data_IF_643315833715
#
_entry.id   IF_643315833715
#
_cell.length_a   1.000
_cell.length_b   1.000
_cell.length_c   1.000
_cell.angle_alpha   90.00
_cell.angle_beta   90.00
_cell.angle_gamma   90.00
#
_symmetry.space_group_name_H-M   'P 1'
#
loop_
_entity.id
_entity.type
_entity.pdbx_description
1 polymer ?
#
# COMPACT_ATOMS: atom_id res chain seq x y z
N UNK A 1 12.65 -1.86 -18.37
CA UNK A 1 12.52 -2.72 -17.18
C UNK A 1 12.50 -1.69 -15.96
N UNK A 2 11.19 -1.24 -15.55
CA UNK A 2 10.84 -0.82 -14.47
C UNK A 2 11.35 -1.18 -13.31
N UNK A 3 10.83 -1.01 -12.44
CA UNK A 3 10.81 -1.02 -10.93
C UNK A 3 9.61 -2.29 -10.24
N UNK A 4 10.82 -3.31 -9.64
CA UNK A 4 9.52 -4.33 -8.74
C UNK A 4 10.05 -4.35 -7.35
N UNK A 5 9.66 -3.90 -6.38
CA UNK A 5 9.78 -4.28 -4.84
C UNK A 5 8.38 -3.95 -4.23
N UNK A 6 8.65 -3.57 -3.02
CA UNK A 6 7.81 -2.95 -1.83
C UNK A 6 7.84 -1.87 -1.08
N UNK A 7 7.11 -0.97 -1.26
CA UNK A 7 6.79 -0.16 -0.43
C UNK A 7 6.29 -0.21 1.04
N UNK A 8 6.70 -0.44 1.94
CA UNK A 8 6.62 -0.70 3.35
C UNK A 8 6.08 0.42 4.26
N UNK A 9 4.52 0.52 4.96
CA UNK A 9 4.52 1.98 5.44
C UNK A 9 3.65 1.22 7.05
N UNK A 10 3.66 2.21 7.59
CA UNK A 10 3.70 1.84 8.70
C UNK A 10 4.18 3.08 10.48
N UNK A 11 3.35 2.85 11.55
CA UNK A 11 3.55 3.83 12.58
C UNK A 11 4.38 3.35 13.47
N UNK A 12 5.83 3.73 14.06
CA UNK A 12 6.36 3.28 15.13
C UNK A 12 7.14 4.19 16.05
N UNK A 13 7.95 4.20 16.99
CA UNK A 13 8.78 4.96 17.92
C UNK A 13 10.19 4.63 17.10
N UNK A 14 9.96 3.43 17.00
CA UNK A 14 11.05 2.35 16.60
C UNK A 14 11.37 2.34 14.79
N UNK A 15 12.53 2.19 14.28
CA UNK A 15 12.60 1.97 12.30
C UNK A 15 12.06 0.37 12.37
N UNK A 16 10.91 0.62 11.47
CA UNK A 16 9.73 -0.54 10.86
C UNK A 16 10.86 -1.89 10.95
N UNK A 17 11.84 -1.68 10.16
CA UNK A 17 13.06 -2.91 9.98
C UNK A 17 13.20 -3.69 11.16
N UNK A 18 13.32 -3.22 12.35
CA UNK A 18 13.80 -3.61 13.69
C UNK A 18 12.56 -4.40 14.31
N UNK A 19 11.69 -4.81 13.64
CA UNK A 19 10.18 -5.38 14.07
C UNK A 19 10.02 -6.81 13.65
N UNK A 20 9.59 -7.40 14.70
CA UNK A 20 9.29 -9.05 14.47
C UNK A 20 8.51 -9.31 12.99
N UNK A 21 7.32 -7.99 12.48
CA UNK A 21 6.48 -8.93 11.38
C UNK A 21 7.82 -8.61 9.99
N UNK A 22 8.82 -7.97 10.28
CA UNK A 22 9.59 -7.32 9.08
C UNK A 22 11.08 -8.31 9.25
N UNK A 23 11.35 -9.29 10.24
CA UNK A 23 12.81 -9.83 10.85
C UNK A 23 12.59 -9.98 9.17
N UNK A 24 12.22 -11.27 8.36
CA UNK A 24 12.89 -11.99 7.07
C UNK A 24 13.12 -11.07 6.36
N UNK A 25 12.38 -9.40 6.13
CA UNK A 25 13.24 -8.98 4.86
C UNK A 25 13.99 -7.38 5.51
N UNK A 26 14.47 -7.65 6.69
CA UNK A 26 15.61 -6.63 7.83
C UNK A 26 16.29 -5.48 6.75
N UNK A 27 17.21 -7.42 6.46
CA UNK A 27 18.79 -6.74 5.04
C UNK A 27 17.95 -5.99 4.41
N UNK A 28 17.42 -5.88 3.58
CA UNK A 28 17.05 -5.74 2.47
C UNK A 28 16.19 -4.27 2.11
N UNK A 29 15.72 -4.19 3.88
CA UNK A 29 14.70 -2.93 4.08
C UNK A 29 15.95 -1.74 4.19
N UNK A 30 15.66 -1.02 3.05
CA UNK A 30 15.73 0.68 3.23
C UNK A 30 14.82 1.66 3.91
N UNK A 31 15.54 3.05 4.25
CA UNK A 31 14.41 3.34 4.82
C UNK A 31 14.66 4.81 3.68
N UNK A 32 12.97 4.99 3.45
CA UNK A 32 13.05 5.95 2.29
C UNK A 32 12.35 7.22 2.83
N UNK A 33 11.64 7.42 3.96
CA UNK A 33 11.37 8.62 4.61
C UNK A 33 10.48 8.37 5.40
N UNK A 34 10.33 9.43 6.37
CA UNK A 34 10.10 9.59 8.14
C UNK A 34 9.12 10.85 7.91
N UNK A 35 7.33 10.58 8.63
CA UNK A 35 7.05 12.29 8.57
C UNK A 35 6.73 11.79 10.19
N UNK A 36 5.68 12.87 10.48
CA UNK A 36 5.03 13.17 11.90
C UNK A 36 4.26 12.20 12.49
N UNK A 37 4.38 11.95 13.69
CA UNK A 37 3.63 11.04 14.29
C UNK A 37 3.91 9.43 14.65
N UNK A 38 5.18 8.94 13.96
CA UNK A 38 6.02 8.20 13.73
C UNK A 38 5.98 7.14 12.71
N UNK A 39 5.19 8.24 11.82
CA UNK A 39 4.87 7.25 10.60
C UNK A 39 6.19 7.03 9.31
N UNK A 40 6.63 6.09 9.12
CA UNK A 40 7.66 5.56 8.23
C UNK A 40 7.20 5.31 6.83
N UNK A 41 8.40 5.16 5.79
CA UNK A 41 8.16 4.55 5.04
C UNK A 41 9.57 3.80 4.54
N UNK A 42 9.29 2.52 4.13
CA UNK A 42 10.58 1.71 3.63
C UNK A 42 10.41 0.86 2.27
N UNK A 43 11.54 0.80 1.90
CA UNK A 43 11.80 0.39 0.58
C UNK A 43 12.53 -1.10 0.34
N UNK A 44 11.63 -1.75 -0.02
CA UNK A 44 12.46 -3.20 0.01
C UNK A 44 12.43 -3.57 -1.84
N UNK A 45 13.76 -3.26 -2.46
CA UNK A 45 13.73 -3.48 -3.94
C UNK A 45 14.01 -5.02 -4.75
N UNK A 46 12.45 -5.88 -4.36
CA UNK A 46 12.93 -7.41 -5.01
C UNK A 46 11.58 -7.40 -5.38
N UNK A 47 11.37 -8.43 -5.91
CA UNK A 47 9.89 -8.66 -7.03
C UNK A 47 9.77 -10.05 -6.42
N UNK A 48 10.58 -10.46 -5.76
CA UNK A 48 10.90 -12.67 -5.38
C UNK A 48 10.96 -12.40 -3.84
N UNK A 49 11.03 -11.31 -3.15
CA UNK A 49 11.16 -11.77 -1.60
C UNK A 49 9.62 -11.11 -0.71
N UNK A 50 10.13 -12.20 0.26
CA UNK A 50 8.97 -12.09 1.18
C UNK A 50 8.67 -11.30 2.47
N UNK A 51 8.35 -10.12 2.30
CA UNK A 51 8.79 -8.66 2.97
C UNK A 51 7.78 -8.68 3.89
N UNK A 52 6.97 -10.02 4.10
CA UNK A 52 6.29 -10.29 6.29
C UNK A 52 4.92 -9.98 5.38
N UNK A 53 4.61 -9.26 7.09
CA UNK A 53 3.07 -9.15 6.95
C UNK A 53 2.34 -8.15 7.38
N UNK A 54 1.35 -7.12 6.96
CA UNK A 54 0.79 -5.89 7.07
C UNK A 54 -0.58 -6.32 8.48
N UNK A 55 -0.59 -7.67 8.25
CA UNK A 55 -1.60 -7.52 9.54
C UNK A 55 -0.43 -7.66 10.70
N UNK A 56 0.82 -8.79 10.96
CA UNK A 56 1.04 -8.53 12.17
C UNK A 56 1.88 -7.64 12.42
N UNK A 57 2.11 -6.89 11.31
CA UNK A 57 3.03 -5.13 11.55
C UNK A 57 1.47 -4.31 12.13
N UNK A 58 0.49 -4.36 11.57
CA UNK A 58 -0.45 -3.63 12.29
C UNK A 58 -0.50 -4.28 13.75
N UNK A 59 -0.45 -5.35 14.34
CA UNK A 59 -0.65 -6.04 15.67
C UNK A 59 0.50 -5.78 16.04
N UNK A 60 1.51 -5.81 16.01
CA UNK A 60 2.84 -5.51 16.56
C UNK A 60 3.44 -3.98 16.66
N UNK A 61 2.41 -3.19 15.98
CA UNK A 61 2.77 -1.65 16.21
C UNK A 61 1.48 -1.35 16.63
N UNK A 62 0.31 -1.65 16.88
CA UNK A 62 -1.09 -1.37 17.28
C UNK A 62 -1.63 -0.33 16.49
N UNK A 63 -1.30 -0.16 15.41
CA UNK A 63 -1.54 0.81 14.52
C UNK A 63 -2.14 0.59 13.10
N UNK A 64 -2.06 1.49 12.28
CA UNK A 64 -2.64 1.01 10.78
C UNK A 64 -1.74 0.53 10.20
N UNK A 65 -0.96 -0.06 9.23
CA UNK A 65 0.17 -0.62 8.17
C UNK A 65 -0.82 -0.85 6.56
N UNK A 66 0.21 -0.16 6.16
CA UNK A 66 0.17 -0.34 4.37
C UNK A 66 1.32 -0.97 3.60
N UNK A 67 1.09 -1.81 2.94
CA UNK A 67 2.45 -2.09 2.11
C UNK A 67 1.36 -2.19 0.45
N UNK A 68 2.73 -1.45 -0.33
CA UNK A 68 2.43 -1.36 -2.12
C UNK A 68 3.29 -2.19 -2.79
N UNK A 69 2.57 -3.34 -3.61
CA UNK A 69 3.80 -4.06 -4.49
C UNK A 69 3.85 -3.12 -5.93
N UNK A 70 4.79 -3.04 -6.46
CA UNK A 70 4.64 -2.23 -7.65
C UNK A 70 5.26 -3.68 -8.79
N UNK A 71 4.57 -3.70 -9.90
CA UNK A 71 5.12 -4.17 -10.34
C UNK A 71 5.46 -3.83 -12.23
N UNK A 72 6.34 -3.44 -12.30
CA UNK A 72 7.69 -3.16 -13.65
C UNK A 72 6.88 -1.23 -13.45
N UNK A 73 7.00 -1.14 -12.38
CA UNK A 73 6.40 0.70 -12.28
C UNK A 73 5.32 0.99 -13.00
N UNK A 74 4.35 -0.29 -13.64
CA UNK A 74 3.01 -0.42 -14.64
C UNK A 74 1.68 -0.53 -13.90
N UNK A 75 1.93 -0.62 -12.05
CA UNK A 75 1.01 -1.45 -11.38
C UNK A 75 1.04 -0.88 -9.89
N UNK A 76 0.72 -1.55 -9.62
CA UNK A 76 0.54 -1.11 -7.73
C UNK A 76 -0.26 -1.98 -7.09
N UNK A 77 -0.16 -3.21 -6.68
CA UNK A 77 -0.84 -3.43 -5.47
C UNK A 77 -1.12 -2.75 -3.70
N UNK A 78 -1.69 -2.79 -3.61
CA UNK A 78 -2.05 -1.77 -2.18
C UNK A 78 -2.90 -2.59 -1.20
N UNK A 79 -1.98 -3.55 0.02
CA UNK A 79 -2.62 -4.40 1.08
C UNK A 79 -2.63 -3.49 2.60
N UNK A 80 -3.24 -3.52 3.21
CA UNK A 80 -3.94 -2.80 4.34
C UNK A 80 -4.20 -3.54 4.94
N UNK A 81 -3.99 -2.78 6.57
CA UNK A 81 -4.53 -3.69 7.57
C UNK A 81 -4.83 -2.91 8.96
N UNK A 82 -5.74 -2.83 9.24
CA UNK A 82 -5.74 -1.89 10.68
C UNK A 82 -6.66 -2.96 12.08
N UNK A 83 -5.47 -2.71 13.20
CA UNK A 83 -6.13 -3.66 14.09
C UNK A 83 -7.62 -3.59 14.42
N UNK A 84 -8.35 -2.43 14.16
CA UNK A 84 -10.25 -2.60 14.14
C UNK A 84 -10.41 -1.99 12.47
N UNK A 85 -9.86 -1.26 12.15
CA UNK A 85 -10.38 -1.28 10.16
C UNK A 85 -10.47 -2.16 9.57
N UNK A 86 -9.71 -3.37 10.27
CA UNK A 86 -9.44 -4.59 9.27
C UNK A 86 -8.78 -4.64 7.91
N UNK A 87 -8.15 -5.70 7.51
CA UNK A 87 -7.66 -5.90 6.10
C UNK A 87 -8.13 -5.57 4.84
N UNK A 88 -7.66 -5.51 3.92
CA UNK A 88 -8.20 -4.84 2.92
C UNK A 88 -7.00 -4.89 1.69
N UNK A 89 -7.69 -5.03 0.29
CA UNK A 89 -6.42 -5.15 -0.78
C UNK A 89 -7.06 -4.14 -2.05
N UNK A 90 -6.66 -3.68 -3.03
CA UNK A 90 -6.83 -3.30 -4.11
C UNK A 90 -5.92 -2.81 -4.67
N UNK A 91 -6.07 -2.29 -6.59
CA UNK A 91 -5.20 -2.08 -7.17
C UNK A 91 -4.98 -0.67 -7.57
N UNK A 92 -3.77 -0.13 -7.85
CA UNK A 92 -3.58 1.04 -8.40
C UNK A 92 -2.98 0.96 -10.08
N UNK A 93 -3.43 1.57 -11.16
CA UNK A 93 -3.33 1.66 -12.77
C UNK A 93 -4.25 0.00 -13.27
N UNK A 94 -5.48 -0.04 -12.87
CA UNK A 94 -6.13 -1.63 -12.82
C UNK A 94 -5.77 -1.74 -14.25
N UNK A 95 -5.87 -0.92 -15.09
CA UNK A 95 -5.87 -1.61 -16.67
C UNK A 95 -4.53 -2.07 -16.61
N UNK A 96 -3.32 -1.79 -16.37
CA UNK A 96 -2.16 -2.09 -16.39
C UNK A 96 -2.06 -4.05 -15.79
N UNK A 97 -2.89 -3.46 -14.45
CA UNK A 97 -2.95 -4.54 -13.38
C UNK A 97 -3.53 -6.11 -14.31
N UNK A 98 -4.50 -5.98 -14.62
CA UNK A 98 -5.62 -6.49 -15.70
C UNK A 98 -4.94 -7.31 -16.71
N UNK A 99 -3.55 -6.63 -17.39
CA UNK A 99 -2.64 -7.26 -18.02
C UNK A 99 -1.78 -8.59 -17.50
N UNK A 100 -1.69 -8.44 -15.86
CA UNK A 100 -0.65 -8.90 -15.23
C UNK A 100 -1.73 -10.43 -14.42
N UNK A 101 -3.00 -9.81 -13.95
CA UNK A 101 -3.69 -11.24 -13.81
C UNK A 101 -4.00 -12.03 -14.71
N UNK A 102 -3.69 -11.87 -16.36
CA UNK A 102 -4.60 -12.29 -17.54
C UNK A 102 -6.17 -12.18 -17.48
N UNK A 103 -6.35 -10.58 -16.62
CA UNK A 103 -7.79 -10.78 -16.99
C UNK A 103 -8.52 -10.38 -18.21
N UNK A 104 -8.94 -11.98 -18.80
CA UNK A 104 -9.29 -11.86 -20.28
C UNK A 104 -8.94 -13.09 -20.86
N UNK A 105 -8.30 -13.70 -20.32
CA UNK A 105 -7.73 -15.27 -20.12
C UNK A 105 -8.54 -16.16 -19.14
N UNK A 106 -9.30 -16.94 -19.10
CA UNK A 106 -10.22 -17.83 -18.29
C UNK A 106 -11.21 -16.82 -17.43
N UNK A 107 -11.96 -15.83 -17.81
CA UNK A 107 -12.66 -15.52 -16.99
C UNK A 107 -12.81 -14.78 -15.37
N UNK A 108 -10.96 -14.54 -15.00
CA UNK A 108 -11.09 -14.00 -14.43
C UNK A 108 -11.02 -12.07 -14.15
N UNK A 109 -11.38 -11.64 -13.32
CA UNK A 109 -11.64 -10.16 -13.25
C UNK A 109 -10.83 -9.58 -12.06
N UNK A 110 -10.87 -8.57 -11.93
CA UNK A 110 -10.09 -7.81 -11.08
C UNK A 110 -10.56 -7.80 -10.00
N UNK A 111 -11.99 -7.23 -9.44
CA UNK A 111 -12.93 -8.31 -8.35
C UNK A 111 -12.69 -9.17 -7.87
N UNK A 112 -12.33 -10.06 -8.41
CA UNK A 112 -12.32 -11.58 -8.00
C UNK A 112 -10.78 -11.34 -6.61
N UNK A 113 -9.75 -10.27 -6.95
CA UNK A 113 -8.59 -10.58 -6.02
C UNK A 113 -9.05 -8.84 -5.26
N UNK A 114 -9.47 -7.97 -5.86
CA UNK A 114 -9.26 -6.36 -5.34
C UNK A 114 -10.49 -5.88 -5.12
N UNK A 115 -10.59 -4.82 -4.19
CA UNK A 115 -12.31 -3.89 -4.04
C UNK A 115 -12.09 -3.27 -5.40
N UNK A 116 -13.32 -2.79 -5.46
CA UNK A 116 -13.84 -2.03 -6.82
C UNK A 116 -12.84 -0.68 -5.90
N UNK A 117 -13.01 0.63 -6.51
CA UNK A 117 -12.55 1.81 -6.09
C UNK A 117 -13.62 2.23 -5.38
N UNK A 118 -14.32 2.41 -5.54
CA UNK A 118 -15.19 2.64 -4.16
C UNK A 118 -15.14 2.87 -3.04
N UNK A 119 -15.79 1.17 -3.19
CA UNK A 119 -15.55 -0.08 -2.24
C UNK A 119 -14.04 0.31 -1.33
N UNK A 120 -13.25 0.54 -2.11
CA UNK A 120 -11.55 1.18 -1.20
C UNK A 120 -11.30 2.14 -1.17
N UNK A 121 -11.85 2.95 -1.37
CA UNK A 121 -11.48 4.45 -1.04
C UNK A 121 -12.55 4.64 0.29
N UNK A 122 -13.43 3.95 0.85
CA UNK A 122 -14.08 4.17 1.78
C UNK A 122 -13.56 2.72 3.08
N UNK A 123 -12.80 2.02 2.80
CA UNK A 123 -12.03 1.49 3.52
C UNK A 123 -10.42 1.74 4.23
N UNK A 124 -10.09 2.68 2.79
CA UNK A 124 -8.76 3.53 2.99
C UNK A 124 -9.67 4.61 3.92
N UNK A 125 -10.37 5.45 3.78
CA UNK A 125 -11.44 6.23 4.31
C UNK A 125 -11.14 5.72 6.14
N UNK A 126 -11.35 4.59 6.48
CA UNK A 126 -11.98 4.10 7.88
C UNK A 126 -10.38 3.56 8.05
N UNK A 127 -9.08 3.59 7.32
CA UNK A 127 -8.37 3.01 7.90
C UNK A 127 -7.50 4.24 8.22
N UNK A 128 -7.70 5.61 7.82
CA UNK A 128 -7.39 6.29 8.13
C UNK A 128 -8.17 7.48 9.19
N UNK A 129 -9.23 6.94 9.34
CA UNK A 129 -9.68 7.23 10.52
C UNK A 129 -8.96 6.58 11.83
N UNK A 130 -8.96 5.17 12.14
CA UNK A 130 -7.99 4.72 12.44
C UNK A 130 -7.14 5.52 13.10
N UNK A 131 -6.41 5.69 12.14
CA UNK A 131 -4.97 6.25 12.05
C UNK A 131 -5.06 7.89 13.08
N UNK A 132 -6.50 7.99 13.42
CA UNK A 132 -6.48 9.78 13.73
C UNK A 132 -5.96 10.50 12.63
N UNK A 133 -6.84 10.38 11.48
CA UNK A 133 -6.51 11.05 10.29
C UNK A 133 -8.00 11.05 9.72
N UNK A 134 -8.85 12.63 9.39
CA UNK A 134 -9.61 13.11 8.37
C UNK A 134 -9.40 13.43 7.23
N UNK A 135 -10.08 12.32 5.99
CA UNK A 135 -9.35 12.06 4.65
C UNK A 135 -11.12 12.00 3.91
N UNK A 136 -10.74 12.59 3.04
CA UNK A 136 -12.09 12.84 1.80
C UNK A 136 -12.32 11.35 0.71
N UNK A 137 -13.12 10.86 0.77
CA UNK A 137 -12.81 9.82 -0.09
C UNK A 137 -13.37 9.81 -1.19
N UNK A 138 -13.45 11.19 -1.61
CA UNK A 138 -13.70 11.86 -3.25
C UNK A 138 -12.41 11.72 -3.62
N UNK A 139 -10.75 12.42 -3.06
CA UNK A 139 -9.58 12.30 -3.50
C UNK A 139 -9.25 11.19 -3.32
N UNK A 140 -9.78 10.17 -2.18
CA UNK A 140 -9.15 8.63 -2.23
C UNK A 140 -9.72 8.21 -3.68
N UNK A 141 -11.07 8.27 -4.11
CA UNK A 141 -11.52 7.38 -5.21
C UNK A 141 -11.24 8.44 -6.64
N UNK A 142 -10.55 9.40 -6.63
CA UNK A 142 -9.71 10.08 -7.47
C UNK A 142 -8.50 9.41 -8.15
N UNK A 143 -7.56 8.86 -7.00
CA UNK A 143 -6.30 8.54 -7.03
C UNK A 143 -6.50 6.76 -7.21
N UNK A 144 -7.45 6.05 -6.98
CA UNK A 144 -7.58 5.07 -7.05
C UNK A 144 -8.11 4.57 -8.79
N UNK A 145 -9.20 5.47 -9.03
CA UNK A 145 -8.88 5.44 -10.67
C UNK A 145 -8.56 6.12 -11.38
N UNK A 146 -7.22 6.67 -11.35
CA UNK A 146 -6.45 7.47 -11.74
C UNK A 146 -5.44 6.87 -12.68
N UNK A 147 -5.03 7.33 -13.95
CA UNK A 147 -4.28 6.83 -14.36
C UNK A 147 -2.38 6.88 -14.39
N UNK A 148 -1.41 5.92 -14.50
CA UNK A 148 -0.21 6.64 -14.07
C UNK A 148 0.18 7.40 -14.75
N UNK A 149 0.77 8.49 -14.42
CA UNK A 149 1.57 9.22 -15.25
C UNK A 149 3.00 9.60 -14.55
N UNK A 150 4.27 9.81 -15.02
CA UNK A 150 4.53 8.49 -16.35
C UNK A 150 4.75 6.86 -15.32
N UNK A 151 4.75 7.03 -13.92
CA UNK A 151 5.10 5.37 -13.54
C UNK A 151 3.57 5.75 -11.87
N UNK A 152 4.07 4.20 -12.32
CA UNK A 152 2.54 4.03 -11.13
C UNK A 152 2.65 4.28 -9.60
N UNK A 153 4.19 4.02 -9.44
CA UNK A 153 4.37 4.61 -8.00
C UNK A 153 4.16 6.19 -7.44
N UNK A 154 4.11 6.68 -8.65
CA UNK A 154 3.28 8.08 -8.38
C UNK A 154 1.98 8.24 -7.82
N UNK A 155 1.05 7.23 -8.21
CA UNK A 155 0.01 7.04 -7.62
C UNK A 155 -0.18 6.46 -6.06
N UNK A 156 0.70 5.57 -5.88
CA UNK A 156 1.16 4.93 -4.62
C UNK A 156 1.52 6.58 -3.40
N UNK A 157 2.53 7.28 -4.32
CA UNK A 157 2.99 8.21 -2.78
C UNK A 157 1.55 9.30 -3.03
N UNK A 158 1.01 9.26 -4.09
CA UNK A 158 -0.73 10.24 -3.92
C UNK A 158 -1.52 10.06 -2.84
N UNK A 159 -1.52 8.25 -3.28
CA UNK A 159 -2.88 7.71 -2.28
C UNK A 159 -2.00 8.11 -0.79
N UNK A 160 -0.83 7.83 -0.30
CA UNK A 160 -0.25 8.23 0.93
C UNK A 160 -0.40 9.44 1.68
N UNK A 161 -0.33 10.45 0.76
CA UNK A 161 -0.51 12.21 0.68
C UNK A 161 -1.98 12.48 1.08
N UNK A 162 -3.29 11.61 -0.26
CA UNK A 162 -4.31 11.67 0.25
C UNK A 162 -5.05 10.78 2.18
N UNK A 163 -4.11 9.87 2.58
CA UNK A 163 -4.25 9.46 3.36
C UNK A 163 -3.42 10.30 4.50
N UNK A 164 -3.38 10.95 4.32
CA UNK A 164 -2.50 11.97 5.23
C UNK A 164 -1.02 11.38 6.18
N UNK A 165 -0.29 10.39 5.80
CA UNK A 165 0.32 9.49 6.53
C UNK A 165 1.83 9.68 6.31
N UNK A 166 2.14 10.13 4.89
CA UNK A 166 3.26 10.47 4.51
C UNK A 166 3.15 11.59 4.02
N UNK A 167 3.32 13.03 4.03
CA UNK A 167 2.92 14.31 3.02
C UNK A 167 4.25 13.72 1.66
N UNK A 168 3.64 14.26 0.78
CA UNK A 168 4.65 14.02 -0.44
C UNK A 168 5.48 15.09 -0.74
#
# INVERSE_FOLDING_TARGET
MGYWGYFVVGRSERPLKELEALAGAAEGLSPRSEAADGWQVWEYPSGDGDVGSMNALARETGAPALFGYVMDSACVVVEAAGPESGAWTTCLARAAMAGYIGAGQEGLVLEDYFLEPPDAAERAAAWAEEAGRAVDAGGLLDVLTAEPDPLAENLFFRLLDQLTVVPL
#
